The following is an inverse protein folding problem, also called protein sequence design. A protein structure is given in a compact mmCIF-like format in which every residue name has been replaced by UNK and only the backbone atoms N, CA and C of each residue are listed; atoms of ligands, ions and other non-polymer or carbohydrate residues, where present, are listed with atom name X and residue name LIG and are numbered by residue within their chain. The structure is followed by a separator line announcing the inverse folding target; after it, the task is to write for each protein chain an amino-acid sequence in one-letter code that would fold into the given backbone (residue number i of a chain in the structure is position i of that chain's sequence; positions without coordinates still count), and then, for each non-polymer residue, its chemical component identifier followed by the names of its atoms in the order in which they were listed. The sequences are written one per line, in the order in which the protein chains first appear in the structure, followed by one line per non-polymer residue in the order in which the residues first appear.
data_IF_361842787269
#
_entry.id   IF_361842787269
#
_cell.length_a   1.000
_cell.length_b   1.000
_cell.length_c   1.000
_cell.angle_alpha   90.00
_cell.angle_beta   90.00
_cell.angle_gamma   90.00
#
_symmetry.space_group_name_H-M   'P 1'
#
loop_
_entity.id
_entity.type
_entity.pdbx_description
1 polymer ?
#
# COMPACT_ATOMS: atom_id res chain seq x y z
N UNK A 1 -28.51 22.87 23.26
CA UNK A 1 -26.38 22.37 23.64
C UNK A 1 -26.42 21.85 22.36
N UNK A 2 -26.80 21.21 21.58
CA UNK A 2 -26.51 19.87 20.62
C UNK A 2 -26.23 20.81 19.48
N UNK A 3 -25.86 21.71 19.01
CA UNK A 3 -25.65 22.54 17.59
C UNK A 3 -24.00 22.72 17.56
N UNK A 4 -23.70 22.57 18.94
CA UNK A 4 -22.35 22.88 18.39
C UNK A 4 -21.06 21.33 18.08
N UNK A 5 -21.72 20.40 18.33
CA UNK A 5 -21.00 19.43 18.47
C UNK A 5 -21.10 19.03 16.79
N UNK A 6 -22.33 19.23 16.14
CA UNK A 6 -22.42 18.49 15.00
C UNK A 6 -21.74 19.21 13.53
N UNK A 7 -21.32 20.92 14.43
CA UNK A 7 -20.30 21.56 13.33
C UNK A 7 -19.22 20.92 13.21
N UNK A 8 -18.38 20.28 14.67
CA UNK A 8 -17.60 20.19 14.72
C UNK A 8 -17.10 18.84 14.12
N UNK A 9 -18.07 17.59 14.03
CA UNK A 9 -17.43 16.21 13.22
C UNK A 9 -17.72 16.31 11.63
N UNK A 10 -18.41 17.19 11.18
CA UNK A 10 -18.15 17.81 9.56
C UNK A 10 -17.71 18.50 9.32
N UNK A 11 -16.88 19.69 10.12
CA UNK A 11 -15.92 20.48 9.72
C UNK A 11 -14.43 19.53 9.80
N UNK A 12 -14.18 18.49 10.58
CA UNK A 12 -13.30 17.58 10.77
C UNK A 12 -13.33 16.55 9.85
N UNK A 13 -13.89 16.27 9.06
CA UNK A 13 -13.64 15.35 8.16
C UNK A 13 -13.62 15.83 6.77
N UNK A 14 -13.97 16.84 6.34
CA UNK A 14 -13.46 17.82 5.52
C UNK A 14 -11.70 17.70 5.36
N UNK A 15 -11.21 17.90 6.44
CA UNK A 15 -9.88 18.52 6.95
C UNK A 15 -8.80 17.07 6.09
N UNK A 16 -9.67 15.53 6.68
CA UNK A 16 -9.23 14.64 6.85
C UNK A 16 -8.72 14.59 4.81
N UNK A 17 -9.89 14.36 4.36
CA UNK A 17 -9.56 14.59 2.88
C UNK A 17 -8.92 15.63 1.92
N UNK A 18 -9.13 16.78 2.29
CA UNK A 18 -8.61 17.87 1.99
C UNK A 18 -6.77 17.42 2.13
N UNK A 19 -6.50 17.08 2.83
CA UNK A 19 -5.53 16.77 3.66
C UNK A 19 -4.22 15.51 2.62
N UNK A 20 -5.30 14.80 3.06
CA UNK A 20 -5.04 13.47 1.98
C UNK A 20 -4.35 13.61 0.39
N UNK A 21 -5.19 14.38 -0.46
CA UNK A 21 -5.26 15.22 -0.98
C UNK A 21 -4.19 16.23 -1.57
N UNK A 22 -3.88 16.40 -0.57
CA UNK A 22 -2.74 17.52 -0.45
C UNK A 22 -1.37 16.77 -0.65
N UNK A 23 -1.86 15.88 0.20
CA UNK A 23 -0.48 14.76 0.51
C UNK A 23 0.15 14.28 -1.44
N UNK A 24 -1.17 13.29 -1.74
CA UNK A 24 -1.28 13.14 -2.88
C UNK A 24 -0.47 14.03 -4.02
N UNK A 25 -0.93 15.33 -4.13
CA UNK A 25 -0.64 16.04 -4.71
C UNK A 25 0.69 16.64 -5.15
N UNK A 26 1.35 16.66 -3.46
CA UNK A 26 2.72 16.84 -3.11
C UNK A 26 3.84 15.63 -3.93
N UNK A 27 3.33 14.47 -3.63
CA UNK A 27 3.97 13.44 -4.06
C UNK A 27 4.13 13.22 -5.57
N UNK A 28 3.19 13.43 -6.36
CA UNK A 28 3.17 13.71 -7.61
C UNK A 28 3.83 15.22 -8.17
N UNK A 29 4.00 16.17 -7.33
CA UNK A 29 4.44 17.54 -7.59
C UNK A 29 6.61 17.13 -7.58
N UNK A 30 6.49 16.20 -6.12
CA UNK A 30 7.72 15.92 -5.62
C UNK A 30 8.45 14.81 -7.04
N UNK A 31 7.70 14.28 -7.43
CA UNK A 31 8.17 12.85 -8.69
C UNK A 31 8.44 13.63 -9.86
N UNK A 32 7.41 14.53 -10.48
CA UNK A 32 7.20 15.54 -11.19
C UNK A 32 8.59 16.39 -11.75
N UNK A 33 8.29 17.13 -10.40
CA UNK A 33 10.02 17.72 -10.64
C UNK A 33 11.10 17.36 -10.27
N UNK A 34 11.14 15.93 -9.48
CA UNK A 34 12.30 15.43 -9.53
C UNK A 34 12.88 14.63 -10.54
N UNK A 35 12.00 14.28 -11.54
CA UNK A 35 12.14 13.58 -12.35
C UNK A 35 12.38 14.39 -13.45
N UNK A 36 12.06 16.12 -13.84
CA UNK A 36 12.44 16.64 -14.44
C UNK A 36 14.12 17.13 -14.68
N UNK A 37 14.48 17.23 -13.45
CA UNK A 37 15.90 17.86 -12.74
C UNK A 37 16.93 16.51 -12.93
N UNK A 38 16.18 15.36 -13.05
CA UNK A 38 17.08 14.43 -12.93
C UNK A 38 17.17 13.92 -14.62
N UNK A 39 16.07 14.28 -15.65
CA UNK A 39 16.25 14.39 -16.88
C UNK A 39 17.18 15.37 -18.05
N UNK A 40 17.37 16.65 -17.10
CA UNK A 40 17.83 17.67 -17.63
C UNK A 40 19.55 17.30 -17.44
N UNK A 41 19.66 16.41 -16.02
CA UNK A 41 21.15 16.46 -15.64
C UNK A 41 21.62 14.90 -16.81
N UNK A 42 20.92 14.40 -17.34
CA UNK A 42 21.33 13.22 -18.11
C UNK A 42 21.53 13.63 -19.09
N UNK A 43 20.38 14.37 -19.74
CA UNK A 43 20.82 15.10 -21.12
C UNK A 43 22.02 16.32 -21.34
N UNK A 44 22.12 16.81 -19.93
CA UNK A 44 23.75 17.46 -20.07
C UNK A 44 24.84 16.28 -20.47
N UNK A 45 25.14 15.22 -19.78
CA UNK A 45 26.05 13.98 -20.17
C UNK A 45 25.50 13.39 -21.20
N UNK A 46 24.59 13.28 -21.97
CA UNK A 46 24.16 12.97 -23.15
C UNK A 46 24.95 13.69 -24.24
N UNK A 47 24.85 14.98 -24.28
CA UNK A 47 25.07 16.24 -25.37
C UNK A 47 26.66 15.82 -24.88
N UNK A 48 27.88 15.80 -23.67
CA UNK A 48 28.99 15.41 -23.79
C UNK A 48 29.40 14.35 -24.58
N UNK A 49 28.29 13.12 -24.47
CA UNK A 49 28.73 11.91 -25.07
C UNK A 49 28.79 12.10 -26.62
N UNK A 50 27.60 12.89 -27.09
CA UNK A 50 27.59 13.15 -28.52
C UNK A 50 28.63 13.75 -29.32
N UNK A 51 29.48 14.83 -28.34
CA UNK A 51 30.97 15.77 -28.63
C UNK A 51 31.93 14.92 -28.39
N UNK A 52 31.77 13.35 -28.13
CA UNK A 52 32.98 12.37 -27.66
C UNK A 52 33.84 13.36 -26.42
N UNK A 53 33.33 13.75 -25.52
CA UNK A 53 33.62 14.70 -24.59
C UNK A 53 34.27 13.60 -23.38
N UNK A 54 33.31 12.74 -23.81
CA UNK A 54 33.45 11.39 -22.52
C UNK A 54 32.83 10.26 -23.17
N UNK A 55 33.42 9.04 -22.52
CA UNK A 55 33.30 7.39 -23.04
C UNK A 55 31.65 7.13 -22.54
N UNK A 56 31.67 6.18 -23.23
CA UNK A 56 30.33 5.63 -23.45
C UNK A 56 30.12 5.04 -21.77
N UNK A 57 30.93 4.29 -21.16
CA UNK A 57 31.58 3.71 -20.22
C UNK A 57 31.19 4.52 -18.96
N UNK A 58 31.71 5.89 -19.02
CA UNK A 58 31.64 7.25 -18.11
C UNK A 58 30.54 7.50 -17.99
N UNK A 59 29.61 7.75 -19.08
CA UNK A 59 28.18 8.07 -19.57
C UNK A 59 27.39 7.14 -18.79
N UNK A 60 27.54 5.87 -18.67
CA UNK A 60 26.01 4.73 -18.24
C UNK A 60 27.31 5.10 -16.94
N UNK A 61 28.08 5.13 -16.10
CA UNK A 61 28.35 5.33 -14.77
C UNK A 61 27.72 6.62 -13.87
N UNK A 62 27.89 7.61 -14.24
CA UNK A 62 27.31 8.64 -13.95
C UNK A 62 25.95 8.75 -14.07
N UNK A 63 25.28 8.49 -15.30
CA UNK A 63 23.83 8.02 -15.30
C UNK A 63 23.03 7.46 -14.57
N UNK A 64 23.64 6.40 -13.95
CA UNK A 64 23.70 5.30 -12.89
C UNK A 64 23.60 5.81 -11.59
N UNK A 65 24.56 6.59 -11.40
CA UNK A 65 24.80 8.22 -9.98
C UNK A 65 23.54 9.15 -9.68
N UNK A 66 23.29 9.68 -11.38
CA UNK A 66 22.55 10.93 -11.24
C UNK A 66 20.76 9.93 -10.77
N UNK A 67 20.38 8.55 -10.98
CA UNK A 67 19.13 7.70 -10.86
C UNK A 67 19.22 7.66 -9.49
N UNK A 68 20.31 7.08 -9.02
CA UNK A 68 20.61 7.00 -7.39
C UNK A 68 20.41 8.26 -6.47
N UNK A 69 21.19 8.96 -6.95
CA UNK A 69 20.80 10.64 -6.13
C UNK A 69 19.06 11.21 -6.59
N UNK A 70 18.82 10.58 -7.40
CA UNK A 70 17.45 11.45 -6.94
C UNK A 70 16.34 10.57 -6.62
N UNK A 71 17.03 9.11 -6.75
CA UNK A 71 15.51 8.28 -6.23
C UNK A 71 15.86 8.47 -4.70
N UNK A 72 17.28 8.50 -4.04
CA UNK A 72 17.29 8.82 -2.62
C UNK A 72 16.31 9.87 -1.67
N UNK A 73 16.90 11.03 -3.17
CA UNK A 73 16.34 12.24 -2.98
C UNK A 73 14.56 12.74 -2.58
N UNK A 74 14.25 11.74 -3.53
CA UNK A 74 12.50 11.74 -4.02
C UNK A 74 12.17 10.87 -2.39
N UNK A 75 12.82 9.45 -2.79
CA UNK A 75 12.37 8.84 -1.21
C UNK A 75 12.56 9.95 0.11
N UNK A 76 13.57 10.62 0.38
CA UNK A 76 13.13 11.49 1.68
C UNK A 76 12.37 12.37 1.46
N UNK A 77 11.97 12.88 0.43
CA UNK A 77 11.01 13.56 0.22
C UNK A 77 9.75 13.53 0.44
N UNK A 78 9.56 12.26 -0.40
CA UNK A 78 8.41 11.48 0.09
C UNK A 78 8.03 10.82 1.79
N UNK A 79 9.27 10.60 2.11
CA UNK A 79 9.02 10.20 4.10
C UNK A 79 8.29 11.34 4.75
N UNK A 80 9.16 12.43 4.01
CA UNK A 80 8.88 13.76 5.24
C UNK A 80 7.01 14.09 4.95
N UNK A 81 6.91 13.87 4.01
CA UNK A 81 5.49 14.20 4.07
C UNK A 81 4.51 12.70 4.33
N UNK A 82 4.97 11.43 4.09
CA UNK A 82 4.44 10.56 4.98
C UNK A 82 4.17 10.87 6.10
N UNK A 83 5.50 10.99 7.14
CA UNK A 83 5.02 11.26 8.53
C UNK A 83 3.97 12.28 8.99
N UNK A 84 3.92 12.98 7.84
CA UNK A 84 2.88 14.45 8.23
C UNK A 84 1.79 13.52 8.11
N UNK A 85 1.37 12.70 6.93
CA UNK A 85 0.30 11.65 6.85
C UNK A 85 -0.20 11.05 7.87
N UNK A 86 1.24 10.38 8.22
CA UNK A 86 0.88 9.23 9.45
C UNK A 86 0.33 9.76 10.90
N UNK A 87 1.01 11.06 10.61
CA UNK A 87 0.70 11.71 12.53
C UNK A 87 -0.85 12.32 12.49
N UNK A 88 -1.37 12.63 11.12
CA UNK A 88 -2.84 13.23 10.97
C UNK A 88 -3.82 11.74 10.73
N UNK A 89 -3.16 10.81 10.66
CA UNK A 89 -4.16 10.06 10.56
C UNK A 89 -4.21 9.14 11.89
N UNK A 90 -2.77 8.68 12.15
CA UNK A 90 -3.04 8.66 13.94
C UNK A 90 -4.33 9.05 14.57
N UNK A 91 -4.07 10.57 14.67
CA UNK A 91 -5.05 11.16 15.48
C UNK A 91 -6.62 10.91 15.02
N UNK A 92 -7.02 10.72 14.08
CA UNK A 92 -8.30 10.85 13.49
C UNK A 92 -8.91 8.91 13.80
N UNK A 93 -8.04 8.01 13.75
CA UNK A 93 -8.33 6.66 14.05
C UNK A 93 -8.45 6.80 15.39
N UNK A 94 -7.53 7.35 16.18
CA UNK A 94 -7.64 7.28 17.98
C UNK A 94 -9.30 7.93 18.01
N UNK A 95 -9.27 8.84 18.06
CA UNK A 95 -10.31 9.83 17.98
C UNK A 95 -11.75 8.98 17.25
N UNK A 96 -11.95 8.06 16.68
CA UNK A 96 -13.20 7.30 16.10
C UNK A 96 -13.22 6.01 16.54
N UNK A 97 -11.95 5.44 17.29
CA UNK A 97 -12.30 4.65 18.34
C UNK A 97 -12.99 4.69 19.82
N UNK A 98 -13.00 6.07 20.29
CA UNK A 98 -13.16 6.76 21.59
C UNK A 98 -14.67 7.58 21.46
N UNK A 99 -15.13 7.13 20.49
CA UNK A 99 -16.57 7.86 20.56
C UNK A 99 -17.76 7.21 20.27
N UNK A 100 -18.53 7.07 21.55
CA UNK A 100 -19.77 6.04 21.74
C UNK A 100 -20.67 6.78 20.41
N UNK A 101 -21.40 5.50 19.55
CA UNK A 101 -22.22 6.16 18.67
C UNK A 101 -23.48 6.07 19.20
N UNK A 102 -24.73 6.83 18.79
CA UNK A 102 -26.05 6.21 18.29
C UNK A 102 -26.70 6.70 16.77
N UNK A 103 -27.57 5.49 16.77
CA UNK A 103 -28.57 5.01 15.42
C UNK A 103 -29.64 5.97 14.79
N UNK A 104 -29.12 6.28 13.55
CA UNK A 104 -30.12 6.58 12.27
C UNK A 104 -30.88 8.05 12.36
N UNK A 105 -30.65 8.84 11.69
CA UNK A 105 -31.75 9.34 10.66
C UNK A 105 -31.84 10.66 9.86
N UNK A 106 -31.95 10.38 8.05
CA UNK A 106 -31.78 11.99 7.52
C UNK A 106 -32.74 12.55 7.53
N UNK A 107 -32.08 13.89 7.61
CA UNK A 107 -33.32 14.99 7.27
C UNK A 107 -32.30 15.74 6.06
N UNK A 108 -33.04 15.87 4.64
CA UNK A 108 -32.36 16.67 3.39
C UNK A 108 -32.01 18.26 3.79
N UNK A 109 -31.01 18.59 3.64
CA UNK A 109 -30.25 20.15 3.33
C UNK A 109 -29.51 20.16 1.79
N UNK A 110 -30.38 20.70 0.82
CA UNK A 110 -29.62 21.02 -0.48
C UNK A 110 -28.99 21.85 -0.10
N UNK A 111 -27.55 21.15 -1.01
CA UNK A 111 -27.05 22.41 -1.71
C UNK A 111 -26.23 22.15 -2.62
N UNK A 112 -26.63 22.23 -4.08
CA UNK A 112 -26.43 21.07 -5.15
C UNK A 112 -25.22 21.99 -5.42
N UNK A 113 -23.87 21.54 -5.60
CA UNK A 113 -22.68 21.18 -6.71
C UNK A 113 -23.28 20.62 -7.88
N UNK A 114 -23.28 21.34 -8.96
CA UNK A 114 -23.39 20.33 -9.97
C UNK A 114 -22.24 19.25 -10.74
N UNK A 115 -21.75 18.26 -10.25
CA UNK A 115 -21.34 17.23 -11.01
C UNK A 115 -22.33 16.66 -11.90
N UNK A 116 -22.16 16.96 -13.13
CA UNK A 116 -22.88 16.52 -14.76
C UNK A 116 -22.76 15.11 -14.02
N UNK A 117 -24.05 14.85 -13.92
CA UNK A 117 -24.59 13.24 -13.96
C UNK A 117 -25.02 13.04 -15.29
N UNK A 118 -24.29 12.62 -15.76
CA UNK A 118 -24.64 12.04 -17.42
C UNK A 118 -25.64 10.65 -17.03
N UNK A 119 -27.01 10.84 -17.11
CA UNK A 119 -27.74 10.19 -17.45
C UNK A 119 -27.71 9.18 -18.97
N UNK A 120 -26.80 8.24 -19.00
CA UNK A 120 -27.29 7.86 -20.15
C UNK A 120 -27.56 6.01 -20.40
N UNK A 121 -28.86 6.11 -20.65
CA UNK A 121 -29.70 4.57 -21.52
C UNK A 121 -28.17 3.81 -22.15
N UNK A 122 -27.86 2.38 -22.06
CA UNK A 122 -27.64 1.66 -22.68
C UNK A 122 -26.59 1.37 -22.83
N UNK A 123 -25.38 1.72 -22.53
CA UNK A 123 -24.22 1.39 -22.94
C UNK A 123 -23.74 0.25 -21.96
N UNK A 124 -23.02 -0.67 -22.59
CA UNK A 124 -22.17 -2.46 -21.33
C UNK A 124 -20.85 -1.33 -21.69
N UNK A 125 -20.42 -0.66 -20.26
CA UNK A 125 -19.33 0.18 -20.45
C UNK A 125 -18.51 -1.11 -19.84
N UNK A 126 -17.74 -1.53 -20.60
CA UNK A 126 -16.26 -2.38 -20.32
C UNK A 126 -15.38 -1.56 -19.94
N UNK A 127 -15.09 -0.68 -18.57
CA UNK A 127 -14.16 -0.18 -17.93
C UNK A 127 -12.92 -1.10 -17.16
N UNK A 128 -11.90 -1.38 -17.84
CA UNK A 128 -10.75 -1.66 -17.34
C UNK A 128 -10.36 -0.48 -16.09
N UNK A 129 -10.35 -0.59 -14.77
CA UNK A 129 -9.59 0.33 -13.74
C UNK A 129 -8.10 -0.24 -13.34
N UNK A 130 -7.36 0.90 -13.06
CA UNK A 130 -6.39 0.57 -11.90
C UNK A 130 -6.83 1.19 -11.18
N UNK A 131 -6.47 0.15 -10.11
CA UNK A 131 -6.62 0.82 -8.70
C UNK A 131 -5.24 0.05 -7.79
N UNK A 132 -5.12 1.46 -7.03
CA UNK A 132 -3.64 1.55 -5.79
C UNK A 132 -4.05 1.39 -4.73
N UNK A 133 -3.81 0.76 -3.71
CA UNK A 133 -4.25 0.43 -2.22
C UNK A 133 -3.04 0.22 -1.61
N UNK A 134 -3.40 1.06 -0.56
CA UNK A 134 -2.20 0.70 0.39
C UNK A 134 -2.69 0.39 1.88
N UNK A 135 -2.18 -0.81 2.89
CA UNK A 135 -2.66 -1.29 4.17
C UNK A 135 -1.43 -1.39 5.27
N UNK A 136 -2.01 -1.11 6.56
CA UNK A 136 -0.94 -1.73 7.55
C UNK A 136 -1.18 -2.84 7.49
N UNK A 137 -0.43 -4.57 7.96
CA UNK A 137 -0.42 -5.20 8.00
C UNK A 137 0.42 -6.35 9.40
N UNK A 138 0.14 -7.52 9.30
CA UNK A 138 1.09 -8.01 10.56
C UNK A 138 0.01 -9.39 10.75
N UNK A 139 1.42 -9.38 11.08
CA UNK A 139 1.31 -11.73 10.81
C UNK A 139 0.31 -11.97 12.38
N UNK A 140 -0.56 -12.72 12.14
CA UNK A 140 -1.10 -13.12 13.07
C UNK A 140 -1.23 -14.63 13.19
N UNK A 141 -2.46 -15.29 14.11
CA UNK A 141 -3.01 -16.82 14.11
C UNK A 141 -4.12 -16.85 13.21
N UNK A 142 -5.36 -17.43 14.15
CA UNK A 142 -6.14 -17.61 13.57
C UNK A 142 -7.22 -16.50 13.40
N UNK A 143 -6.95 -15.59 14.51
CA UNK A 143 -7.07 -14.13 14.45
C UNK A 143 -7.53 -13.23 13.39
N UNK A 144 -8.05 -11.96 13.68
CA UNK A 144 -8.26 -10.65 12.88
C UNK A 144 -7.31 -9.53 13.53
N UNK A 145 -6.66 -9.66 14.25
CA UNK A 145 -6.10 -8.56 15.03
C UNK A 145 -4.63 -8.00 14.17
N UNK A 146 -4.77 -6.90 13.47
CA UNK A 146 -3.69 -6.48 12.60
C UNK A 146 -2.90 -5.84 13.90
N UNK A 147 -3.28 -5.43 14.79
CA UNK A 147 -2.23 -4.85 15.94
C UNK A 147 -2.04 -5.75 16.87
N UNK A 148 -1.43 -7.16 16.61
CA UNK A 148 -0.58 -8.22 17.32
C UNK A 148 0.56 -7.80 18.03
N UNK A 149 0.71 -7.44 18.86
CA UNK A 149 2.28 -7.18 19.14
C UNK A 149 3.03 -8.08 19.50
N UNK A 150 2.97 -9.72 19.80
CA UNK A 150 3.09 -11.17 19.78
C UNK A 150 3.93 -11.06 18.52
N UNK A 151 3.39 -11.04 17.30
CA UNK A 151 4.10 -11.00 15.66
C UNK A 151 5.42 -11.36 15.81
N UNK A 152 6.56 -10.67 16.47
CA UNK A 152 7.67 -10.83 16.32
C UNK A 152 8.11 -9.43 15.20
N UNK A 153 6.83 -9.08 14.46
CA UNK A 153 7.14 -7.38 13.68
C UNK A 153 6.91 -6.18 13.98
N UNK A 154 7.24 -5.44 13.53
CA UNK A 154 7.20 -3.80 14.11
C UNK A 154 5.70 -3.57 13.32
N UNK A 155 4.38 -3.41 14.12
CA UNK A 155 3.22 -2.64 13.49
C UNK A 155 3.45 -1.32 12.92
N UNK A 156 2.66 -0.95 11.76
CA UNK A 156 2.77 0.34 11.15
C UNK A 156 3.79 0.50 10.45
N UNK A 157 5.05 -0.14 10.54
CA UNK A 157 6.12 -0.54 9.35
C UNK A 157 6.01 -1.27 8.64
N UNK A 158 5.22 -2.69 9.08
CA UNK A 158 4.89 -3.75 7.97
C UNK A 158 3.39 -2.98 7.49
N UNK A 159 3.81 -3.11 5.90
CA UNK A 159 2.76 -2.84 5.52
C UNK A 159 2.74 -3.29 4.10
N UNK A 160 1.52 -3.54 3.19
CA UNK A 160 1.17 -3.72 1.74
C UNK A 160 0.73 -2.96 0.63
N UNK A 161 1.05 -2.94 -0.01
CA UNK A 161 1.00 -1.86 -1.47
C UNK A 161 0.57 -2.78 -2.80
N UNK A 162 -0.67 -2.58 -2.94
CA UNK A 162 -1.19 -3.64 -4.15
C UNK A 162 -1.63 -2.57 -5.33
N UNK A 163 -1.41 -2.92 -6.72
CA UNK A 163 -1.90 -2.63 -7.56
C UNK A 163 -2.89 -3.73 -8.21
N UNK A 164 -4.18 -2.98 -9.07
CA UNK A 164 -5.08 -4.10 -8.98
C UNK A 164 -5.78 -3.43 -10.31
N UNK A 165 -5.39 -4.15 -11.69
CA UNK A 165 -6.22 -3.80 -12.67
C UNK A 165 -7.81 -4.75 -12.65
N UNK A 166 -8.49 -4.07 -12.13
CA UNK A 166 -10.12 -4.49 -12.08
C UNK A 166 -11.14 -4.28 -13.50
N UNK A 167 -11.53 -5.38 -13.88
CA UNK A 167 -13.16 -5.45 -15.10
C UNK A 167 -14.12 -5.45 -13.96
N UNK A 168 -14.98 -4.94 -13.89
CA UNK A 168 -16.67 -4.78 -13.58
C UNK A 168 -17.59 -5.76 -14.31
N UNK A 169 -18.57 -6.34 -13.94
CA UNK A 169 -19.46 -6.85 -14.65
C UNK A 169 -20.77 -6.86 -13.56
N UNK A 170 -21.87 -5.86 -14.42
CA UNK A 170 -23.23 -5.49 -13.25
C UNK A 170 -24.14 -6.79 -13.75
N UNK A 171 -24.05 -7.50 -12.55
CA UNK A 171 -25.19 -9.11 -12.93
C UNK A 171 -26.68 -8.48 -13.63
N UNK A 172 -27.29 -9.03 -14.22
CA UNK A 172 -28.55 -8.79 -14.69
C UNK A 172 -28.59 -7.64 -15.33
N UNK A 173 -30.10 -7.07 -15.30
CA UNK A 173 -30.83 -5.88 -16.26
C UNK A 173 -29.76 -4.55 -15.60
N UNK A 174 -29.84 -3.28 -16.44
CA UNK A 174 -29.28 -2.01 -15.97
C UNK A 174 -29.45 -1.79 -14.41
N UNK A 175 -30.30 -2.12 -13.94
CA UNK A 175 -30.75 -1.83 -12.75
C UNK A 175 -29.99 -2.59 -11.29
N UNK A 176 -29.55 -3.31 -11.58
CA UNK A 176 -28.99 -4.19 -10.78
C UNK A 176 -28.33 -3.78 -9.64
N UNK A 177 -28.18 -3.67 -8.79
CA UNK A 177 -27.42 -3.48 -7.70
C UNK A 177 -25.93 -4.03 -7.49
N UNK A 178 -25.84 -5.39 -8.21
CA UNK A 178 -25.04 -6.23 -7.69
C UNK A 178 -24.41 -6.40 -8.91
N UNK A 179 -22.86 -6.60 -8.90
CA UNK A 179 -21.76 -6.24 -9.24
C UNK A 179 -20.55 -7.55 -8.67
N UNK A 180 -19.92 -7.95 -10.01
CA UNK A 180 -18.66 -8.70 -9.72
C UNK A 180 -17.52 -7.85 -10.47
N UNK A 181 -16.39 -8.18 -9.43
CA UNK A 181 -15.20 -7.43 -9.94
C UNK A 181 -14.28 -8.86 -10.00
N UNK A 182 -13.54 -8.73 -11.16
CA UNK A 182 -12.25 -9.72 -11.55
C UNK A 182 -10.84 -8.76 -12.39
N UNK A 183 -9.79 -9.52 -11.83
CA UNK A 183 -8.63 -9.53 -12.63
C UNK A 183 -7.33 -9.34 -12.15
N UNK A 184 -6.73 -9.06 -12.45
CA UNK A 184 -4.85 -8.78 -11.90
C UNK A 184 -4.83 -8.21 -10.98
N UNK A 185 -3.96 -8.58 -9.95
CA UNK A 185 -3.05 -7.78 -8.48
C UNK A 185 -1.78 -7.96 -8.69
N UNK A 186 -0.65 -6.77 -8.87
CA UNK A 186 0.75 -7.06 -8.23
C UNK A 186 0.63 -6.35 -6.76
N UNK A 187 1.21 -7.51 -5.72
CA UNK A 187 0.82 -6.65 -4.75
C UNK A 187 2.31 -7.12 -3.71
N UNK A 188 2.79 -6.31 -3.04
CA UNK A 188 3.96 -6.10 -2.21
C UNK A 188 4.28 -5.72 -0.74
N UNK A 189 3.88 -7.31 0.03
CA UNK A 189 4.23 -7.01 1.12
C UNK A 189 5.73 -6.74 1.73
N UNK A 190 5.76 -6.05 2.62
CA UNK A 190 7.25 -5.34 3.57
C UNK A 190 6.69 -5.43 4.83
N UNK A 191 7.96 -6.92 5.75
CA UNK A 191 7.77 -7.70 6.99
C UNK A 191 8.21 -6.76 7.52
N UNK A 192 8.33 -5.71 8.56
CA UNK A 192 9.61 -5.65 9.55
C UNK A 192 9.74 -5.57 10.62
N UNK A 193 11.08 -6.66 10.72
CA UNK A 193 11.24 -7.44 12.14
C UNK A 193 11.09 -6.36 13.43
N UNK A 194 11.18 -6.76 14.65
CA UNK A 194 10.84 -5.86 15.79
C UNK A 194 12.44 -5.36 15.81
N UNK A 195 13.17 -4.30 16.57
CA UNK A 195 14.44 -3.65 16.50
C UNK A 195 15.42 -4.88 17.25
N UNK A 196 16.65 -4.14 16.52
CA UNK A 196 17.67 -5.39 16.74
C UNK A 196 17.65 -6.87 15.72
N UNK A 197 16.29 -7.15 15.15
CA UNK A 197 16.37 -8.31 14.51
C UNK A 197 16.39 -8.46 13.02
N UNK A 198 17.02 -9.56 12.32
CA UNK A 198 16.40 -9.87 11.01
C UNK A 198 15.84 -10.56 10.87
N UNK A 199 15.82 -10.86 8.86
CA UNK A 199 15.47 -12.45 8.96
C UNK A 199 16.62 -13.42 8.18
N UNK A 200 16.99 -14.52 8.40
CA UNK A 200 17.83 -14.88 7.90
C UNK A 200 17.53 -16.52 7.50
N UNK A 201 18.01 -17.02 6.44
CA UNK A 201 17.53 -18.17 5.52
C UNK A 201 18.99 -18.64 5.80
N UNK A 202 19.23 -19.84 6.42
CA UNK A 202 20.19 -20.44 6.25
C UNK A 202 19.59 -22.12 6.47
N UNK A 203 20.37 -23.39 6.22
CA UNK A 203 20.10 -24.66 6.08
C UNK A 203 18.84 -25.19 5.60
N UNK A 204 18.28 -24.21 4.39
CA UNK A 204 16.75 -24.53 3.80
C UNK A 204 15.88 -23.55 5.13
N UNK A 205 16.01 -23.15 6.25
CA UNK A 205 15.12 -22.73 7.40
C UNK A 205 14.88 -21.14 7.17
N UNK A 206 13.95 -20.43 7.46
CA UNK A 206 13.82 -19.15 7.48
C UNK A 206 13.43 -18.53 9.28
N UNK A 207 14.29 -17.79 9.41
CA UNK A 207 13.97 -17.60 11.23
C UNK A 207 14.45 -16.14 11.56
N UNK A 208 13.96 -15.91 12.85
CA UNK A 208 14.54 -14.56 13.13
C UNK A 208 15.96 -14.27 13.99
N UNK A 209 16.95 -13.74 13.72
CA UNK A 209 18.02 -13.72 14.74
C UNK A 209 18.50 -12.06 15.15
N UNK A 210 19.24 -12.01 16.26
CA UNK A 210 19.56 -10.55 16.68
C UNK A 210 20.57 -10.64 15.73
N UNK A 211 20.44 -8.99 15.36
CA UNK A 211 21.67 -8.55 14.54
C UNK A 211 22.72 -8.26 14.81
N UNK A 212 24.07 -8.67 14.89
CA UNK A 212 25.19 -8.85 15.72
C UNK A 212 26.51 -7.97 15.10
N UNK A 213 26.13 -7.44 13.65
CA UNK A 213 27.48 -7.02 12.47
C UNK A 213 27.54 -5.55 13.10
N UNK A 214 27.48 -5.08 14.03
CA UNK A 214 26.98 -3.52 14.43
C UNK A 214 25.69 -2.92 14.53
N UNK A 215 25.30 -1.91 14.25
CA UNK A 215 23.98 -1.03 14.52
C UNK A 215 23.18 -1.03 13.40
N UNK A 216 22.35 -2.10 13.50
CA UNK A 216 21.01 -2.01 12.79
C UNK A 216 20.28 -0.71 12.15
N UNK A 217 20.02 -0.56 10.99
CA UNK A 217 19.41 1.12 10.21
C UNK A 217 17.83 0.09 10.38
N UNK A 218 18.13 -0.65 9.45
CA UNK A 218 16.65 -0.95 8.88
C UNK A 218 16.77 -2.89 8.41
N UNK A 219 15.95 -3.88 8.70
CA UNK A 219 15.92 -4.97 7.83
C UNK A 219 14.39 -5.10 7.66
N UNK A 220 13.83 -5.71 6.37
CA UNK A 220 13.24 -5.64 6.02
C UNK A 220 13.08 -7.18 5.23
N UNK A 221 12.05 -8.03 5.41
CA UNK A 221 11.78 -8.80 4.15
C UNK A 221 10.59 -8.50 3.51
N UNK A 222 10.64 -8.62 1.74
CA UNK A 222 9.79 -8.08 0.97
C UNK A 222 9.38 -9.51 -0.28
N UNK A 223 8.01 -9.27 -0.02
CA UNK A 223 6.96 -10.70 -0.32
C UNK A 223 6.47 -9.98 -2.21
N UNK A 224 6.27 -10.20 -3.28
CA UNK A 224 6.06 -10.44 -4.15
C UNK A 224 5.09 -11.31 -4.78
N UNK A 225 3.65 -11.10 -4.93
CA UNK A 225 2.89 -11.57 -5.48
C UNK A 225 1.58 -11.12 -6.81
N UNK A 226 1.32 -12.17 -7.62
CA UNK A 226 0.62 -11.79 -8.56
C UNK A 226 -0.63 -12.73 -7.93
N UNK A 227 -1.58 -12.33 -8.05
CA UNK A 227 -2.99 -12.28 -7.30
C UNK A 227 -4.20 -12.32 -8.56
N UNK A 228 -5.16 -13.37 -8.43
CA UNK A 228 -6.39 -12.87 -9.40
C UNK A 228 -7.67 -12.94 -8.41
N UNK A 229 -7.97 -11.61 -8.06
CA UNK A 229 -9.31 -10.94 -7.52
C UNK A 229 -10.55 -11.52 -7.85
N UNK A 230 -11.04 -11.84 -6.79
CA UNK A 230 -12.56 -12.09 -7.23
C UNK A 230 -13.93 -11.39 -6.08
N UNK A 231 -14.27 -10.49 -6.30
CA UNK A 231 -15.20 -9.69 -5.62
C UNK A 231 -16.39 -9.12 -6.16
N UNK A 232 -17.34 -9.60 -5.29
CA UNK A 232 -19.23 -9.54 -5.44
C UNK A 232 -19.24 -8.29 -4.56
N UNK A 233 -19.63 -6.93 -5.14
CA UNK A 233 -20.36 -6.09 -4.95
C UNK A 233 -21.70 -5.60 -4.57
N UNK A 234 -22.03 -5.13 -3.60
CA UNK A 234 -23.84 -4.78 -3.49
C UNK A 234 -23.81 -3.54 -3.33
N UNK A 235 -24.66 -2.41 -4.20
CA UNK A 235 -24.67 -1.09 -3.98
C UNK A 235 -25.88 -0.85 -3.52
N UNK A 236 -25.75 0.02 -2.16
CA UNK A 236 -26.93 0.27 -1.43
C UNK A 236 -26.83 1.80 -0.88
N UNK A 237 -27.46 2.36 -1.98
CA UNK A 237 -28.06 4.14 -1.50
C UNK A 237 -26.36 4.55 -2.24
N UNK A 238 -25.53 5.25 -1.45
CA UNK A 238 -24.52 5.91 -1.22
C UNK A 238 -23.42 5.22 -1.33
N UNK A 239 -23.47 3.69 -0.12
CA UNK A 239 -22.69 2.52 0.49
C UNK A 239 -22.57 1.30 -0.84
N UNK A 240 -21.33 1.07 -0.93
CA UNK A 240 -20.96 -0.46 -1.41
C UNK A 240 -20.34 -1.24 -0.62
N UNK A 241 -20.69 -2.59 -0.15
CA UNK A 241 -20.09 -3.37 0.46
C UNK A 241 -19.78 -4.37 -0.84
N UNK A 242 -18.42 -4.77 -0.19
CA UNK A 242 -17.78 -6.12 -0.67
C UNK A 242 -17.53 -6.97 -0.32
N UNK A 243 -17.09 -8.54 -0.81
CA UNK A 243 -17.01 -9.40 -0.26
C UNK A 243 -16.64 -9.95 -1.53
N UNK A 244 -14.97 -10.93 -1.04
CA UNK A 244 -14.66 -11.47 -2.43
C UNK A 244 -13.54 -12.33 -1.56
N UNK A 245 -12.59 -12.79 -2.38
CA UNK A 245 -11.58 -13.28 -2.29
C UNK A 245 -10.20 -13.47 -3.37
N UNK A 246 -8.81 -13.84 -3.44
CA UNK A 246 -7.98 -13.92 -4.13
C UNK A 246 -7.29 -14.89 -4.09
N UNK A 247 -6.68 -15.26 -5.15
CA UNK A 247 -5.64 -16.58 -5.24
C UNK A 247 -4.41 -15.89 -5.70
N UNK A 248 -2.88 -16.80 -5.78
CA UNK A 248 -2.35 -16.60 -6.83
C UNK A 248 -1.23 -17.11 -6.23
N UNK A 249 0.13 -16.30 -6.96
CA UNK A 249 1.33 -17.18 -6.67
C UNK A 249 2.45 -16.12 -6.16
N UNK A 250 3.53 -16.75 -5.21
CA UNK A 250 4.48 -15.33 -4.47
C UNK A 250 5.28 -16.19 -5.53
N UNK A 251 5.84 -14.72 -6.54
CA UNK A 251 6.80 -14.57 -7.42
C UNK A 251 8.92 -14.40 -7.29
N UNK A 252 9.09 -13.73 -5.82
CA UNK A 252 9.86 -13.05 -4.99
C UNK A 252 9.64 -12.83 -3.69
N UNK A 253 10.89 -13.26 -3.11
CA UNK A 253 11.26 -13.12 -1.89
C UNK A 253 12.65 -12.39 -1.53
N UNK A 254 12.28 -10.99 -0.74
CA UNK A 254 13.62 -10.43 -0.59
C UNK A 254 13.77 -9.74 0.33
N UNK A 255 15.01 -10.58 0.90
CA UNK A 255 16.00 -9.74 2.65
C UNK A 255 16.09 -8.54 1.91
N UNK A 256 16.19 -7.68 2.75
CA UNK A 256 17.01 -6.40 2.93
C UNK A 256 17.53 -5.36 4.17
N UNK A 257 18.89 -5.96 4.38
CA UNK A 257 19.37 -5.23 6.02
C UNK A 257 19.93 -3.88 5.41
N UNK A 258 20.03 -3.07 6.09
CA UNK A 258 20.85 -1.96 6.42
C UNK A 258 21.59 -1.73 7.65
N UNK A 259 22.67 -1.23 7.77
CA UNK A 259 23.65 -1.54 8.94
C UNK A 259 24.32 -0.33 8.78
N UNK A 260 24.86 0.34 9.80
CA UNK A 260 25.89 0.71 10.00
C UNK A 260 27.53 -0.61 11.14
N UNK A 261 28.37 -0.78 10.47
CA UNK A 261 29.27 -1.58 11.07
C UNK A 261 30.12 -1.18 12.33
N UNK A 262 31.11 -1.56 12.93
CA UNK A 262 31.83 -1.10 14.04
C UNK A 262 32.89 -0.02 13.79
N UNK A 263 33.18 0.52 12.44
CA UNK A 263 33.65 1.56 12.25
C UNK A 263 32.89 2.26 11.68
N UNK A 264 31.70 2.26 12.06
CA UNK A 264 30.17 3.29 11.76
C UNK A 264 30.07 3.34 10.19
N UNK A 265 30.83 2.58 9.20
CA UNK A 265 30.34 3.09 7.88
C UNK A 265 28.94 2.09 7.61
N UNK A 266 28.57 2.78 6.67
CA UNK A 266 27.12 2.49 6.34
C UNK A 266 27.32 0.74 5.29
N UNK A 267 26.60 0.14 5.61
CA UNK A 267 26.43 -1.37 4.71
C UNK A 267 25.41 -1.67 4.76
N UNK A 268 24.73 -2.14 3.49
CA UNK A 268 23.78 -2.91 3.26
C UNK A 268 23.93 -4.24 2.23
N UNK A 269 23.05 -5.41 2.16
CA UNK A 269 22.99 -6.03 1.52
C UNK A 269 21.29 -6.62 1.40
N UNK A 270 21.35 -7.45 -0.20
CA UNK A 270 19.86 -7.83 -0.44
C UNK A 270 20.16 -9.09 -0.75
N UNK A 271 19.50 -9.95 -0.06
CA UNK A 271 19.25 -11.82 -0.34
C UNK A 271 18.56 -12.20 -1.17
N UNK A 272 18.07 -12.93 -2.43
CA UNK A 272 16.33 -13.30 -2.93
C UNK A 272 16.21 -14.74 -1.87
N UNK A 273 15.68 -15.10 -1.29
CA UNK A 273 15.21 -16.49 -1.13
C UNK A 273 14.15 -17.26 -1.41
N UNK A 274 14.28 -18.44 -1.24
CA UNK A 274 13.78 -19.52 -1.84
C UNK A 274 12.75 -20.23 -1.26
N UNK A 275 13.55 -20.62 0.07
CA UNK A 275 12.91 -21.27 1.23
C UNK A 275 12.21 -20.44 2.26
N UNK A 276 11.07 -20.93 3.47
CA UNK A 276 9.94 -20.81 4.39
C UNK A 276 9.26 -19.74 3.91
N UNK A 277 9.35 -19.30 2.88
CA UNK A 277 8.03 -18.54 2.13
C UNK A 277 7.23 -19.48 1.32
N UNK A 278 5.56 -19.58 1.19
CA UNK A 278 4.85 -20.48 0.64
C UNK A 278 4.44 -19.51 -0.49
N UNK A 279 4.67 -20.30 -1.40
CA UNK A 279 4.70 -20.02 -3.24
C UNK A 279 3.21 -19.74 -3.87
N UNK A 280 1.95 -20.03 -3.34
CA UNK A 280 0.76 -19.91 -3.45
C UNK A 280 -0.11 -18.98 -1.92
N UNK A 281 -0.91 -18.55 -2.10
CA UNK A 281 -1.44 -17.58 -1.45
C UNK A 281 -2.96 -17.25 -1.74
N UNK A 282 -4.07 -17.89 -0.61
CA UNK A 282 -5.21 -18.14 -0.61
C UNK A 282 -5.56 -16.79 0.46
N UNK A 283 -6.62 -16.19 -0.33
CA UNK A 283 -6.93 -15.28 1.09
C UNK A 283 -8.67 -14.28 0.79
N UNK A 284 -9.29 -13.65 1.57
CA UNK A 284 -10.45 -13.44 1.61
C UNK A 284 -10.57 -11.53 1.76
N UNK A 285 -11.39 -11.14 1.60
CA UNK A 285 -11.67 -9.54 0.89
C UNK A 285 -12.67 -9.05 1.99
N UNK A 286 -13.09 -8.30 2.65
CA UNK A 286 -14.37 -7.48 2.49
C UNK A 286 -13.67 -5.81 2.51
N UNK A 287 -14.69 -5.41 1.83
CA UNK A 287 -14.68 -3.93 1.64
C UNK A 287 -16.06 -3.30 1.56
N UNK A 288 -15.36 -1.77 2.29
CA UNK A 288 -17.20 -0.87 1.90
C UNK A 288 -16.79 0.36 1.49
N UNK A 289 -17.24 0.82 0.83
CA UNK A 289 -17.21 1.99 0.13
C UNK A 289 -17.97 3.48 0.16
N UNK A 290 -17.91 4.13 0.01
CA UNK A 290 -18.98 5.71 -0.14
C UNK A 290 -18.22 6.69 -0.34
N UNK A 291 -18.93 6.84 -1.56
CA UNK A 291 -18.78 7.93 -1.76
C UNK A 291 -17.26 8.26 -2.88
N UNK A 292 -16.47 6.97 -3.15
CA UNK A 292 -15.58 6.73 -4.03
C UNK A 292 -14.10 6.32 -3.51
N UNK A 293 -14.59 6.65 -1.84
CA UNK A 293 -13.53 6.02 -0.88
C UNK A 293 -14.19 4.77 -0.50
N UNK A 294 -12.40 4.03 0.03
CA UNK A 294 -12.79 2.87 0.03
C UNK A 294 -11.96 2.03 0.99
N UNK A 295 -12.57 1.42 2.58
CA UNK A 295 -12.15 0.50 2.89
C UNK A 295 -12.14 -0.76 2.98
N UNK A 296 -11.18 -1.56 3.55
CA UNK A 296 -10.76 -3.10 3.22
C UNK A 296 -10.15 -3.53 4.39
N UNK A 297 -10.79 -4.85 4.67
CA UNK A 297 -10.32 -5.91 5.29
C UNK A 297 -9.83 -7.00 5.00
N UNK A 298 -8.42 -7.36 4.89
CA UNK A 298 -8.17 -8.59 4.02
C UNK A 298 -7.39 -9.85 5.28
N UNK A 299 -7.81 -11.30 4.89
CA UNK A 299 -7.17 -12.32 5.56
C UNK A 299 -6.37 -13.21 4.62
N UNK A 300 -5.19 -13.25 4.57
CA UNK A 300 -4.79 -14.59 3.87
C UNK A 300 -5.11 -16.10 5.05
N UNK A 301 -5.55 -16.84 4.31
CA UNK A 301 -6.14 -17.95 4.63
C UNK A 301 -4.92 -18.84 4.86
N UNK A 302 -4.12 -18.59 3.23
CA UNK A 302 -2.61 -19.74 3.27
C UNK A 302 -2.14 -18.78 4.17
N UNK A 303 -0.97 -19.66 5.19
CA UNK A 303 0.10 -19.05 6.18
C UNK A 303 1.26 -18.13 4.69
N UNK A 304 1.84 -16.79 5.25
CA UNK A 304 2.53 -16.52 4.25
C UNK A 304 3.62 -17.29 4.32
N UNK A 305 4.16 -17.76 5.79
CA UNK A 305 5.37 -18.50 6.21
C UNK A 305 5.35 -19.65 6.12
N UNK A 306 5.84 -20.67 5.71
CA UNK A 306 5.66 -22.50 5.28
C UNK A 306 6.31 -23.04 6.71
N UNK A 307 6.46 -24.03 6.65
CA UNK A 307 6.76 -24.91 8.01
C UNK A 307 8.77 -24.68 7.69
N UNK A 308 8.90 -24.55 6.58
CA UNK A 308 10.82 -23.88 7.23
C UNK A 308 11.01 -22.88 8.11
N UNK A 309 10.11 -22.22 7.68
CA UNK A 309 9.63 -21.00 8.80
C UNK A 309 9.82 -20.84 10.09
N UNK A 310 10.36 -20.65 11.22
CA UNK A 310 10.08 -20.99 12.32
C UNK A 310 10.39 -19.38 13.14
N UNK A 311 8.90 -19.01 13.15
CA UNK A 311 7.64 -17.92 13.12
C UNK A 311 6.87 -18.55 13.72
N UNK A 312 5.96 -17.95 14.82
CA UNK A 312 4.78 -18.11 15.75
C UNK A 312 3.54 -18.29 15.18
N UNK A 313 3.93 -16.45 14.55
CA UNK A 313 2.81 -16.39 13.82
C UNK A 313 3.19 -16.30 12.19
N UNK A 314 2.21 -16.84 11.38
CA UNK A 314 2.94 -17.10 9.69
C UNK A 314 1.20 -16.73 8.93
N UNK A 315 -0.08 -16.53 9.46
CA UNK A 315 -1.03 -16.06 8.44
C UNK A 315 -1.10 -14.23 8.65
N UNK A 316 -1.45 -13.65 7.73
CA UNK A 316 -1.42 -12.15 7.84
C UNK A 316 -2.77 -11.40 7.14
N UNK A 317 -2.85 -10.41 7.98
CA UNK A 317 -3.78 -9.71 7.80
C UNK A 317 -3.84 -8.19 7.93
N UNK A 318 -4.55 -7.64 6.87
CA UNK A 318 -4.86 -6.20 6.24
C UNK A 318 -5.57 -5.82 6.47
N UNK A 319 -5.68 -4.61 6.67
CA UNK A 319 -6.27 -3.39 6.90
C UNK A 319 -6.01 -2.30 6.57
N UNK A 320 -6.58 -1.54 5.29
CA UNK A 320 -6.25 -0.87 4.77
C UNK A 320 -7.49 0.24 3.56
N UNK A 321 -6.95 1.06 2.78
CA UNK A 321 -7.37 2.02 1.58
C UNK A 321 -7.36 1.45 0.19
N UNK A 322 -8.04 2.07 -0.34
CA UNK A 322 -7.75 2.29 -1.87
C UNK A 322 -7.42 3.80 -2.26
N UNK A 323 -6.59 4.11 -2.78
CA UNK A 323 -6.13 5.24 -3.02
C UNK A 323 -6.26 5.79 -4.01
N UNK A 324 -6.54 5.24 -4.87
CA UNK A 324 -6.54 6.46 -6.50
C UNK A 324 -7.27 4.38 -6.95
N UNK A 325 -8.21 5.22 -7.86
CA UNK A 325 -9.09 4.54 -8.81
C UNK A 325 -9.01 5.24 -10.53
N UNK A 326 -7.60 4.79 -10.80
CA UNK A 326 -7.44 5.41 -12.66
C UNK A 326 -7.86 4.69 -13.60
N UNK A 327 -8.71 4.83 -14.27
CA UNK A 327 -9.64 4.33 -14.98
C UNK A 327 -11.22 4.70 -15.24
N UNK A 328 -11.46 6.03 -15.83
CA UNK A 328 -12.73 6.36 -15.89
C UNK A 328 -12.09 8.20 -15.98
#
# INVERSE_FOLDING_TARGET
MFSLVQIHLNAQNENLDAKIKQYTHKVDSIVTSEKQKMNAEINAWDSRLKKQEVSNERFQQEKKKIAEKYQQKMNAKIENERNLLDEITKKQVQKSIYSKSPIIKQEKTKNSIHLKSGDSSGRKEKFGNILVSYSITNLTGNDFNVFNKNSGLRIGNTHSMEIYYRRTHQLGKAKNPFFIHYGLAYRTDTYMPKKSNVFVEENDRLFLEEFEKGRLKRSKLRNVYILAPLEFSYKINKWTLGLGGYAGINTRNIIKVKYYDENDKFKKYKTVIDNGVNPYLVGGKLSLSYRGFTLFLKKDFTPVFNDKAELNYKNNVQFGIVLANIGG
#
